data_IF_039840474115
#
_entry.id   IF_039840474115
#
_cell.length_a   1.000
_cell.length_b   1.000
_cell.length_c   1.000
_cell.angle_alpha   90.00
_cell.angle_beta   90.00
_cell.angle_gamma   90.00
#
_symmetry.space_group_name_H-M   'P 1'
#
loop_
_entity.id
_entity.type
_entity.pdbx_description
1 polymer ?
#
# COMPACT_ATOMS: atom_id res chain seq x y z
N UNK A 1 0.89 38.32 37.37
CA UNK A 1 -0.25 38.76 36.64
C UNK A 1 0.12 39.31 35.17
N UNK A 2 0.17 38.57 34.16
CA UNK A 2 -1.22 38.88 33.38
C UNK A 2 -0.99 40.48 32.70
N UNK A 3 -0.72 40.61 31.09
CA UNK A 3 -0.88 39.58 30.24
C UNK A 3 -0.19 40.28 28.84
N UNK A 4 0.23 40.20 27.55
CA UNK A 4 -0.58 39.50 26.63
C UNK A 4 -0.20 38.91 25.19
N UNK A 5 0.05 38.03 24.57
CA UNK A 5 0.40 37.70 23.21
C UNK A 5 -0.60 37.27 23.01
N UNK A 6 -0.23 38.00 21.29
CA UNK A 6 -1.30 38.12 19.92
C UNK A 6 -1.39 36.36 19.48
N UNK A 7 -2.38 35.83 19.43
CA UNK A 7 -3.01 34.21 19.13
C UNK A 7 -2.41 33.97 17.54
N UNK A 8 -1.60 32.73 17.25
CA UNK A 8 -1.22 32.67 16.36
C UNK A 8 -2.28 31.24 16.01
N UNK A 9 -2.92 31.55 14.78
CA UNK A 9 -3.65 30.74 13.95
C UNK A 9 -3.19 29.62 13.15
N UNK A 10 -3.39 27.63 13.91
CA UNK A 10 -2.54 27.28 13.07
C UNK A 10 -3.41 26.28 12.37
N UNK A 11 -3.42 26.77 11.27
CA UNK A 11 -4.29 25.69 9.97
C UNK A 11 -2.95 25.62 9.18
N UNK A 12 -2.03 24.81 9.26
CA UNK A 12 -1.52 24.17 7.96
C UNK A 12 -1.52 22.67 8.46
N UNK A 13 -1.92 21.93 7.84
CA UNK A 13 -2.49 20.71 7.71
C UNK A 13 -0.77 20.07 7.67
N UNK A 14 -0.19 18.73 8.42
CA UNK A 14 0.78 18.04 8.66
C UNK A 14 0.22 17.18 6.98
N UNK A 15 1.29 18.07 6.23
CA UNK A 15 1.74 16.65 4.72
C UNK A 15 2.44 15.67 5.36
N UNK A 16 2.12 14.36 5.72
CA UNK A 16 2.42 13.25 5.98
C UNK A 16 3.01 12.60 4.62
N UNK A 17 4.15 12.73 4.34
CA UNK A 17 5.23 12.01 3.71
C UNK A 17 6.57 11.88 4.17
N UNK A 18 7.00 11.41 5.20
CA UNK A 18 8.01 10.64 6.04
C UNK A 18 8.25 9.42 5.34
N UNK A 19 8.42 9.02 4.69
CA UNK A 19 9.48 7.33 4.29
C UNK A 19 10.47 7.87 4.62
N UNK A 20 11.24 6.88 5.33
CA UNK A 20 12.69 7.29 5.24
C UNK A 20 13.40 7.07 4.09
N UNK A 21 14.62 7.69 4.04
CA UNK A 21 15.39 7.50 2.86
C UNK A 21 15.82 6.51 2.02
N UNK A 22 16.22 6.02 3.33
CA UNK A 22 16.52 4.26 3.08
C UNK A 22 15.76 3.12 2.03
N UNK A 23 14.60 3.69 2.13
CA UNK A 23 13.11 2.91 1.52
C UNK A 23 13.05 3.40 -0.07
N UNK A 24 13.25 5.01 -0.16
CA UNK A 24 13.28 4.92 -1.29
C UNK A 24 14.67 4.84 -2.64
N UNK A 25 15.42 4.74 -1.70
CA UNK A 25 16.95 4.41 -2.54
C UNK A 25 17.53 2.86 -2.85
N UNK A 26 16.36 2.44 -3.15
CA UNK A 26 16.33 1.29 -4.15
C UNK A 26 15.48 1.09 -5.31
N UNK A 27 14.71 1.88 -5.40
CA UNK A 27 13.20 1.78 -6.22
C UNK A 27 13.87 0.99 -7.51
N UNK A 28 14.84 1.54 -8.39
CA UNK A 28 15.39 0.92 -9.68
C UNK A 28 16.05 -0.71 -9.68
N UNK A 29 16.32 -1.40 -8.29
CA UNK A 29 17.24 -2.37 -8.14
C UNK A 29 16.13 -3.07 -7.16
N UNK A 30 15.39 -4.04 -8.22
CA UNK A 30 14.34 -4.65 -7.26
C UNK A 30 14.80 -5.15 -5.49
N UNK A 31 14.77 -4.86 -4.68
CA UNK A 31 14.91 -5.49 -3.33
C UNK A 31 14.25 -6.43 -2.92
N UNK A 32 14.75 -7.51 -3.63
CA UNK A 32 14.42 -8.93 -2.41
C UNK A 32 14.69 -8.90 -1.33
N UNK A 33 13.57 -9.20 -0.42
CA UNK A 33 13.32 -9.78 1.35
C UNK A 33 14.35 -10.64 1.42
N UNK A 34 15.90 -11.07 1.32
CA UNK A 34 15.94 -12.27 1.64
C UNK A 34 17.29 -11.75 2.63
N UNK A 35 17.40 -12.91 3.74
CA UNK A 35 17.55 -12.99 5.09
C UNK A 35 17.62 -11.93 6.36
N UNK A 36 16.76 -12.18 7.09
CA UNK A 36 16.73 -12.45 8.08
C UNK A 36 16.90 -13.77 8.47
N UNK A 37 18.53 -13.85 9.07
CA UNK A 37 19.10 -14.76 9.51
C UNK A 37 18.68 -16.24 9.59
N UNK A 38 19.14 -16.80 8.42
CA UNK A 38 19.14 -18.58 8.79
C UNK A 38 19.99 -18.88 9.82
N UNK A 39 19.44 -19.37 10.98
CA UNK A 39 20.03 -19.57 12.03
C UNK A 39 20.81 -21.34 11.51
N UNK A 40 22.10 -21.66 11.36
CA UNK A 40 22.58 -22.75 10.95
C UNK A 40 22.04 -24.18 11.88
N UNK A 41 21.28 -24.50 12.07
CA UNK A 41 21.03 -25.51 12.87
C UNK A 41 21.37 -27.27 12.22
N UNK A 42 22.57 -27.68 12.66
CA UNK A 42 23.04 -28.99 11.51
C UNK A 42 22.02 -29.73 11.14
N UNK A 43 21.80 -30.65 10.00
CA UNK A 43 20.93 -31.54 9.68
C UNK A 43 21.63 -32.92 9.99
N UNK A 44 21.66 -33.47 11.13
CA UNK A 44 22.08 -35.04 11.80
C UNK A 44 20.72 -35.69 11.48
N UNK A 45 20.77 -36.55 10.06
CA UNK A 45 19.55 -37.04 9.79
C UNK A 45 19.17 -38.28 10.44
N UNK A 46 17.92 -38.32 10.44
CA UNK A 46 17.68 -40.35 10.67
C UNK A 46 16.23 -40.29 10.55
N UNK A 47 15.87 -41.08 9.57
CA UNK A 47 14.85 -41.68 9.09
C UNK A 47 13.00 -41.47 9.62
N UNK A 48 12.40 -41.63 8.83
CA UNK A 48 10.91 -41.57 8.53
C UNK A 48 10.53 -42.82 10.16
N UNK A 49 9.66 -42.36 10.49
CA UNK A 49 8.44 -43.77 10.69
C UNK A 49 7.11 -42.52 11.08
N UNK A 50 5.88 -43.24 10.78
CA UNK A 50 4.58 -42.80 10.45
C UNK A 50 4.01 -42.79 11.94
N UNK A 51 3.50 -41.76 12.71
CA UNK A 51 2.26 -41.86 13.60
C UNK A 51 1.27 -40.99 13.46
N UNK A 52 0.02 -41.59 13.96
CA UNK A 52 -1.28 -41.12 13.83
C UNK A 52 -1.89 -40.55 15.04
N UNK A 53 -2.68 -39.19 14.44
CA UNK A 53 -2.46 -38.52 15.76
C UNK A 53 -4.49 -39.04 16.21
N UNK A 54 -3.91 -39.58 17.79
CA UNK A 54 -5.20 -39.45 18.63
C UNK A 54 -5.83 -38.63 18.88
N UNK A 55 -7.06 -38.41 19.42
CA UNK A 55 -7.97 -37.02 19.67
C UNK A 55 -8.17 -37.48 21.28
N UNK A 56 -8.27 -36.60 22.23
CA UNK A 56 -8.17 -37.39 23.75
C UNK A 56 -9.79 -36.89 23.77
N UNK A 57 -10.91 -38.11 24.57
CA UNK A 57 -12.02 -38.01 24.90
C UNK A 57 -12.12 -37.69 26.48
N UNK A 58 -12.58 -36.78 26.92
CA UNK A 58 -12.64 -36.48 28.69
C UNK A 58 -13.95 -36.80 29.19
N UNK A 59 -14.02 -37.74 29.97
CA UNK A 59 -15.14 -38.39 30.93
C UNK A 59 -15.39 -37.51 32.25
N UNK A 60 -16.40 -37.57 33.03
CA UNK A 60 -16.62 -36.67 34.00
C UNK A 60 -16.46 -37.29 35.43
N UNK A 61 -16.24 -35.82 36.62
CA UNK A 61 -15.88 -36.50 37.89
C UNK A 61 -17.44 -35.67 38.45
N UNK A 62 -17.36 -36.47 39.17
CA UNK A 62 -18.68 -36.24 40.65
C UNK A 62 -18.62 -35.12 41.27
N UNK A 63 -20.41 -34.83 41.37
CA UNK A 63 -21.25 -34.52 42.87
C UNK A 63 -20.38 -33.58 43.86
N UNK A 64 -21.12 -32.84 44.61
CA UNK A 64 -21.01 -31.98 45.96
C UNK A 64 -22.71 -32.01 46.01
N UNK A 65 -22.62 -32.39 47.06
CA UNK A 65 -24.32 -32.41 47.73
C UNK A 65 -23.77 -31.23 48.70
N UNK A 66 -25.24 -30.49 48.98
CA UNK A 66 -25.44 -29.82 50.20
C UNK A 66 -26.77 -29.24 50.13
N UNK A 67 -27.83 -29.03 51.46
CA UNK A 67 -28.54 -29.11 51.86
C UNK A 67 -29.94 -28.35 51.82
N UNK A 68 -31.44 -28.71 52.07
CA UNK A 68 -32.50 -27.52 51.38
C UNK A 68 -32.53 -26.58 52.35
N UNK A 69 -33.15 -25.29 52.17
CA UNK A 69 -33.31 -23.85 52.46
C UNK A 69 -34.87 -23.31 52.11
N UNK A 70 -35.68 -23.06 52.49
CA UNK A 70 -36.53 -22.70 53.01
C UNK A 70 -37.41 -22.24 51.12
N UNK A 71 -38.29 -22.41 50.80
CA UNK A 71 -39.30 -21.64 49.77
C UNK A 71 -39.86 -20.60 50.28
N UNK A 72 -39.35 -19.04 50.14
CA UNK A 72 -39.96 -18.25 50.04
C UNK A 72 -40.71 -17.70 48.58
N UNK A 73 -42.14 -17.91 48.70
CA UNK A 73 -42.87 -17.16 47.60
C UNK A 73 -42.65 -15.66 47.47
N UNK A 74 -42.21 -14.83 46.88
CA UNK A 74 -42.33 -13.92 46.42
C UNK A 74 -43.36 -13.48 45.20
N UNK A 75 -44.38 -13.01 45.48
CA UNK A 75 -45.18 -12.60 44.30
C UNK A 75 -45.45 -11.48 43.55
N UNK A 76 -45.56 -11.95 42.14
CA UNK A 76 -45.27 -11.07 41.05
C UNK A 76 -45.17 -9.36 40.78
N UNK A 77 -44.14 -8.65 41.25
CA UNK A 77 -44.23 -7.30 40.41
C UNK A 77 -43.92 -7.56 39.07
N UNK A 78 -45.10 -6.39 38.33
CA UNK A 78 -45.12 -5.89 37.18
C UNK A 78 -44.12 -6.59 35.84
N UNK A 79 -43.47 -7.41 35.17
CA UNK A 79 -42.34 -7.22 34.22
C UNK A 79 -42.74 -6.61 32.84
N UNK A 80 -42.71 -5.29 33.32
CA UNK A 80 -42.54 -4.30 32.05
C UNK A 80 -41.52 -5.24 30.94
N UNK A 81 -41.62 -5.57 30.12
CA UNK A 81 -41.24 -5.92 28.89
C UNK A 81 -40.05 -4.99 28.87
N UNK A 82 -38.77 -4.90 28.49
CA UNK A 82 -37.40 -3.94 27.79
C UNK A 82 -37.75 -4.54 26.53
N UNK A 83 -38.54 -2.83 26.38
CA UNK A 83 -38.78 -2.97 24.92
C UNK A 83 -37.25 -2.99 24.23
N UNK A 84 -36.58 -4.83 23.73
CA UNK A 84 -35.44 -4.10 23.68
C UNK A 84 -35.39 -3.81 21.49
N UNK A 85 -35.21 -2.26 21.64
CA UNK A 85 -34.39 -1.65 20.71
C UNK A 85 -32.72 -2.24 20.24
N UNK A 86 -33.36 -3.27 18.74
CA UNK A 86 -32.38 -3.46 18.28
C UNK A 86 -31.52 -2.28 17.66
N UNK A 87 -30.06 -2.01 18.68
CA UNK A 87 -29.35 -1.47 17.85
C UNK A 87 -27.90 -1.81 16.95
N UNK A 88 -28.57 -1.02 15.52
CA UNK A 88 -27.81 -1.71 14.34
C UNK A 88 -26.96 -0.71 14.12
N UNK A 89 -25.76 -1.18 13.06
CA UNK A 89 -25.09 0.10 13.09
C UNK A 89 -25.52 1.08 11.64
N UNK A 90 -25.33 2.08 11.95
CA UNK A 90 -25.46 2.98 10.83
C UNK A 90 -24.19 2.63 9.59
N UNK A 91 -24.60 2.63 8.61
CA UNK A 91 -24.10 2.18 7.26
C UNK A 91 -24.66 2.30 5.91
N UNK A 92 -24.30 2.81 4.84
CA UNK A 92 -25.04 2.49 4.24
C UNK A 92 -24.78 1.49 2.54
N UNK A 93 -25.81 1.01 1.76
CA UNK A 93 -25.04 -0.10 0.55
C UNK A 93 -24.02 0.45 -0.36
N UNK A 94 -22.93 -0.18 -0.65
CA UNK A 94 -22.23 -0.55 -2.29
C UNK A 94 -23.32 -0.74 -3.45
N UNK A 95 -22.44 -0.32 -4.46
CA UNK A 95 -23.17 -0.79 -5.68
C UNK A 95 -23.21 -2.38 -6.20
N UNK A 96 -22.46 -3.32 -5.17
CA UNK A 96 -22.77 -4.76 -5.31
C UNK A 96 -23.06 -5.79 -3.73
N UNK A 97 -24.23 -4.92 -3.53
CA UNK A 97 -24.98 -5.89 -2.55
C UNK A 97 -24.18 -5.90 -1.30
N UNK A 98 -23.02 -5.47 -1.11
CA UNK A 98 -22.23 -4.68 -0.02
C UNK A 98 -22.80 -3.81 1.10
N UNK A 99 -22.36 -3.66 2.50
CA UNK A 99 -22.51 -2.76 3.20
C UNK A 99 -21.28 -2.17 3.77
N UNK A 100 -21.31 -0.55 3.66
CA UNK A 100 -20.31 0.20 4.12
C UNK A 100 -20.74 0.44 5.76
N UNK A 101 -19.92 0.23 6.92
CA UNK A 101 -20.52 0.79 8.16
C UNK A 101 -19.92 2.45 8.39
N UNK A 102 -20.64 3.07 8.74
CA UNK A 102 -20.23 4.16 9.09
C UNK A 102 -18.86 5.03 10.40
N UNK A 103 -17.73 5.00 10.11
CA UNK A 103 -16.97 5.07 10.88
C UNK A 103 -17.34 5.90 12.51
N UNK A 104 -17.69 6.97 12.07
CA UNK A 104 -18.06 8.24 12.95
C UNK A 104 -19.22 8.16 14.11
N UNK A 105 -20.54 7.47 13.44
CA UNK A 105 -21.46 6.59 14.48
C UNK A 105 -21.57 4.87 15.35
N UNK A 106 -19.96 4.41 15.61
CA UNK A 106 -19.72 3.76 16.04
C UNK A 106 -19.88 4.03 17.56
N UNK A 107 -20.90 2.37 18.01
CA UNK A 107 -20.53 2.66 19.65
C UNK A 107 -19.55 2.95 20.05
N UNK A 108 -19.27 3.71 21.24
CA UNK A 108 -17.71 3.79 22.47
C UNK A 108 -17.29 2.59 22.82
N UNK A 109 -18.71 1.70 24.02
CA UNK A 109 -18.12 0.76 24.42
C UNK A 109 -17.86 -0.61 23.66
N UNK A 110 -16.65 -1.60 23.67
CA UNK A 110 -16.12 -2.51 23.36
C UNK A 110 -17.91 -3.71 23.68
N UNK A 111 -18.89 -3.93 24.52
CA UNK A 111 -19.77 -4.29 24.35
C UNK A 111 -20.64 -4.53 23.63
N UNK A 112 -21.27 -2.99 23.60
CA UNK A 112 -22.36 -2.07 22.53
C UNK A 112 -21.66 -2.42 21.57
N UNK A 113 -20.95 -2.16 20.52
CA UNK A 113 -20.33 -2.67 19.65
C UNK A 113 -20.00 -4.17 19.18
N UNK A 114 -20.11 -5.06 20.16
CA UNK A 114 -19.85 -6.46 19.59
C UNK A 114 -21.19 -7.02 19.55
N UNK A 115 -22.28 -6.24 20.21
CA UNK A 115 -23.62 -6.48 20.34
C UNK A 115 -23.90 -5.96 19.47
N UNK A 116 -24.01 -4.66 18.54
CA UNK A 116 -24.46 -4.00 17.57
C UNK A 116 -24.17 -4.70 16.08
N UNK A 117 -22.78 -4.85 16.29
CA UNK A 117 -21.84 -5.80 14.84
C UNK A 117 -22.67 -6.97 14.62
N UNK A 118 -22.68 -8.17 15.82
CA UNK A 118 -23.50 -9.50 15.49
C UNK A 118 -24.98 -9.42 15.47
N UNK A 119 -25.75 -8.16 15.74
CA UNK A 119 -27.12 -7.75 14.96
C UNK A 119 -27.40 -7.17 13.82
N UNK A 120 -26.41 -6.53 13.42
CA UNK A 120 -25.93 -5.84 12.06
C UNK A 120 -25.98 -7.08 11.16
N UNK A 121 -24.71 -7.78 11.43
CA UNK A 121 -23.99 -9.27 10.80
C UNK A 121 -25.55 -9.65 10.36
N UNK A 122 -26.62 -10.37 11.53
CA UNK A 122 -27.46 -11.32 11.48
C UNK A 122 -28.42 -10.99 10.23
N UNK A 123 -28.69 -9.37 10.56
CA UNK A 123 -29.51 -8.23 9.57
C UNK A 123 -29.43 -8.47 8.30
N UNK A 124 -28.27 -8.12 8.04
CA UNK A 124 -27.23 -8.09 6.23
C UNK A 124 -27.44 -9.50 6.03
N UNK A 125 -27.20 -10.11 6.56
CA UNK A 125 -27.42 -12.17 5.85
C UNK A 125 -29.05 -12.51 5.49
N UNK A 126 -29.82 -11.99 6.77
CA UNK A 126 -31.03 -11.67 6.26
C UNK A 126 -31.54 -11.28 4.96
N UNK A 127 -31.19 -10.08 4.89
CA UNK A 127 -31.07 -9.08 3.50
C UNK A 127 -30.80 -9.37 2.70
N UNK A 128 -29.56 -10.73 2.35
CA UNK A 128 -28.75 -11.07 1.43
C UNK A 128 -27.82 -10.08 0.66
N UNK A 129 -27.25 -10.04 1.82
CA UNK A 129 -25.89 -8.53 1.92
C UNK A 129 -24.66 -9.51 1.43
N UNK A 130 -24.02 -8.76 1.07
CA UNK A 130 -22.49 -9.52 0.49
C UNK A 130 -21.64 -9.16 1.57
N UNK A 131 -20.56 -8.60 1.35
CA UNK A 131 -19.29 -7.91 1.93
C UNK A 131 -19.46 -6.67 2.82
N UNK A 132 -19.02 -6.82 4.24
CA UNK A 132 -18.93 -5.81 4.46
C UNK A 132 -17.97 -4.93 4.69
N UNK A 133 -18.01 -3.83 4.61
CA UNK A 133 -16.82 -2.79 4.85
C UNK A 133 -16.58 -2.04 6.24
N UNK A 134 -15.64 -2.39 7.19
CA UNK A 134 -15.30 -1.98 8.16
C UNK A 134 -14.10 -0.87 8.71
N UNK A 135 -14.13 0.14 8.21
CA UNK A 135 -13.75 1.33 9.19
C UNK A 135 -13.41 1.56 10.46
N UNK A 136 -12.15 1.33 10.97
CA UNK A 136 -11.85 1.59 12.38
C UNK A 136 -10.86 2.76 12.17
N UNK A 137 -11.06 3.93 12.71
CA UNK A 137 -10.56 4.92 13.05
C UNK A 137 -9.15 4.68 14.47
N UNK A 138 -8.31 5.04 14.05
CA UNK A 138 -6.96 4.71 15.24
C UNK A 138 -7.46 5.03 16.91
N UNK A 139 -8.16 5.84 17.39
CA UNK A 139 -9.04 6.67 18.51
C UNK A 139 -9.47 5.26 18.50
N UNK A 140 -10.44 4.16 17.61
CA UNK A 140 -11.10 3.31 18.11
C UNK A 140 -10.67 1.23 17.77
N UNK A 141 -8.85 1.75 18.14
CA UNK A 141 -8.13 0.23 17.62
C UNK A 141 -8.76 -0.62 18.78
N UNK A 142 -8.99 -0.16 19.78
CA UNK A 142 -10.17 -1.27 21.15
C UNK A 142 -10.73 -1.99 20.59
N UNK A 143 -11.30 -1.19 18.87
CA UNK A 143 -12.51 -2.32 18.47
C UNK A 143 -12.21 -3.75 17.37
N UNK A 144 -10.89 -3.33 16.92
CA UNK A 144 -10.06 -4.18 16.55
C UNK A 144 -10.42 -5.71 16.42
N UNK A 145 -9.51 -6.32 18.01
CA UNK A 145 -10.02 -7.18 18.31
C UNK A 145 -11.73 -7.71 18.03
N UNK A 146 -12.85 -7.25 18.59
CA UNK A 146 -13.90 -7.25 18.72
C UNK A 146 -14.34 -7.99 17.49
N UNK A 147 -14.29 -6.78 16.09
CA UNK A 147 -14.59 -7.30 14.93
C UNK A 147 -13.96 -8.32 14.33
N UNK A 148 -12.46 -8.92 14.85
CA UNK A 148 -11.48 -9.88 14.07
C UNK A 148 -12.27 -11.06 14.80
N UNK A 149 -12.61 -10.81 16.60
CA UNK A 149 -13.79 -12.31 16.77
C UNK A 149 -14.80 -12.51 15.96
N UNK A 150 -15.30 -11.52 15.56
CA UNK A 150 -16.72 -11.75 14.54
C UNK A 150 -16.31 -12.38 13.19
N UNK A 151 -14.57 -12.30 12.85
CA UNK A 151 -14.72 -13.32 11.55
C UNK A 151 -13.97 -12.42 10.31
N UNK A 152 -14.24 -10.57 11.21
CA UNK A 152 -13.62 -9.52 10.19
C UNK A 152 -12.37 -10.14 9.91
N UNK A 153 -11.63 -9.84 8.64
CA UNK A 153 -10.01 -9.54 8.14
C UNK A 153 -9.49 -8.69 7.97
N UNK A 154 -8.27 -8.26 7.98
CA UNK A 154 -7.73 -7.27 7.34
C UNK A 154 -7.64 -7.22 6.13
N UNK A 155 -7.72 -5.60 5.20
CA UNK A 155 -7.99 -5.84 3.99
C UNK A 155 -6.63 -4.44 3.99
N UNK A 156 -6.58 -3.55 4.28
CA UNK A 156 -5.16 -2.57 4.10
C UNK A 156 -5.39 -1.55 5.58
N UNK A 157 -4.38 -1.24 5.92
CA UNK A 157 -4.21 0.45 6.82
C UNK A 157 -3.70 1.48 6.07
N UNK A 158 -3.93 2.66 6.84
CA UNK A 158 -3.13 4.00 6.50
C UNK A 158 -3.20 4.50 7.25
N UNK A 159 -2.42 5.48 7.80
CA UNK A 159 -1.91 6.27 8.97
C UNK A 159 -3.58 6.98 9.25
N UNK A 160 -3.56 6.51 10.49
CA UNK A 160 -4.81 7.17 10.99
C UNK A 160 -6.24 6.21 11.47
N UNK A 161 -6.27 4.92 10.32
CA UNK A 161 -7.02 4.09 10.41
C UNK A 161 -6.96 2.31 9.91
N UNK A 162 -7.41 1.78 10.13
CA UNK A 162 -7.85 0.22 9.57
C UNK A 162 -8.61 0.07 8.44
N UNK A 163 -9.20 -0.64 8.08
CA UNK A 163 -9.88 -1.01 7.46
C UNK A 163 -9.94 -2.63 6.84
N UNK A 164 -11.09 -2.93 7.52
CA UNK A 164 -11.50 -4.69 7.71
C UNK A 164 -12.83 -5.23 6.89
N UNK A 165 -12.47 -6.16 6.52
CA UNK A 165 -13.51 -6.74 5.25
C UNK A 165 -15.00 -8.35 6.08
N UNK A 166 -15.62 -8.28 5.64
CA UNK A 166 -16.32 -9.69 6.30
C UNK A 166 -17.04 -10.28 4.73
N UNK A 167 -16.94 -11.44 4.42
CA UNK A 167 -17.52 -12.02 3.73
C UNK A 167 -18.77 -12.54 4.20
N UNK A 168 -20.37 -12.29 4.18
CA UNK A 168 -21.44 -12.92 4.40
C UNK A 168 -21.58 -14.24 3.90
N UNK A 169 -21.71 -14.22 2.78
CA UNK A 169 -21.68 -15.66 1.82
C UNK A 169 -20.46 -16.65 2.46
N UNK A 170 -21.17 -18.29 2.41
CA UNK A 170 -20.32 -19.36 2.35
C UNK A 170 -19.75 -19.96 0.82
N UNK A 171 -19.79 -18.40 -0.26
CA UNK A 171 -19.27 -18.92 -1.45
C UNK A 171 -17.90 -18.39 -1.15
N UNK A 172 -17.07 -18.34 -2.33
CA UNK A 172 -15.16 -18.13 -2.27
C UNK A 172 -15.65 -16.25 -2.47
N UNK A 173 -14.90 -15.86 -1.66
CA UNK A 173 -14.85 -14.26 -1.18
C UNK A 173 -14.51 -13.63 -2.75
N UNK A 174 -15.29 -13.24 -3.28
CA UNK A 174 -14.29 -12.20 -4.36
C UNK A 174 -14.09 -10.71 -4.36
N UNK A 175 -14.48 -10.28 -2.88
CA UNK A 175 -13.69 -8.88 -2.54
C UNK A 175 -12.21 -8.99 -2.96
N UNK A 176 -12.07 -8.20 -3.77
CA UNK A 176 -10.20 -7.74 -4.46
C UNK A 176 -9.42 -7.74 -2.45
N UNK A 177 -8.27 -8.03 -2.94
CA UNK A 177 -7.41 -8.51 -2.09
C UNK A 177 -6.84 -6.56 -1.46
N UNK A 178 -6.31 -6.03 -0.88
CA UNK A 178 -5.35 -5.43 -0.50
C UNK A 178 -4.10 -4.89 -1.57
N UNK A 179 -3.74 -4.14 -1.39
CA UNK A 179 -3.00 -3.54 -2.46
C UNK A 179 -1.97 -4.61 -2.83
N UNK A 180 -1.48 -4.94 -3.94
CA UNK A 180 -0.58 -6.13 -4.17
C UNK A 180 0.44 -5.11 -4.98
N UNK A 181 0.57 -4.19 -5.34
CA UNK A 181 1.42 -3.28 -6.20
C UNK A 181 2.33 -2.01 -5.43
N UNK A 182 3.99 -2.23 -5.73
CA UNK A 182 4.02 -0.66 -5.27
C UNK A 182 4.58 -0.08 -6.81
N UNK A 183 4.42 1.28 -7.48
CA UNK A 183 4.15 1.84 -8.40
C UNK A 183 5.71 2.76 -8.77
N UNK A 184 6.75 2.57 -8.93
CA UNK A 184 7.88 3.05 -9.04
C UNK A 184 8.34 4.27 -10.72
N UNK A 185 8.92 5.30 -10.16
CA UNK A 185 9.04 5.60 -11.67
C UNK A 185 10.53 5.94 -11.88
N UNK A 186 10.82 5.47 -13.20
CA UNK A 186 12.53 6.11 -13.36
C UNK A 186 12.17 7.16 -14.38
N UNK A 187 13.61 8.61 -14.41
CA UNK A 187 13.29 9.83 -15.45
C UNK A 187 14.72 9.33 -16.30
N UNK A 188 14.56 8.66 -17.24
CA UNK A 188 15.68 9.03 -18.10
C UNK A 188 15.70 10.28 -18.71
N UNK A 189 16.69 11.17 -18.57
CA UNK A 189 16.84 12.67 -18.98
C UNK A 189 17.50 12.25 -19.69
N UNK A 190 18.08 13.17 -20.49
CA UNK A 190 18.97 13.24 -22.26
C UNK A 190 19.09 14.79 -22.62
N UNK A 191 20.15 15.13 -22.18
CA UNK A 191 20.67 16.28 -23.19
C UNK A 191 21.21 16.47 -24.39
N UNK A 192 21.21 17.75 -24.82
CA UNK A 192 21.25 17.79 -26.62
C UNK A 192 23.24 17.41 -26.69
N UNK A 193 23.73 17.13 -26.11
CA UNK A 193 25.01 16.41 -26.22
C UNK A 193 25.04 15.10 -25.62
N UNK A 194 23.90 14.41 -26.03
CA UNK A 194 23.03 12.97 -25.76
C UNK A 194 23.88 12.46 -24.69
N UNK A 195 24.33 13.42 -23.15
CA UNK A 195 24.68 12.60 -22.14
C UNK A 195 23.11 12.58 -21.62
N UNK A 196 23.25 11.53 -20.32
CA UNK A 196 22.02 11.00 -19.75
C UNK A 196 22.64 11.58 -17.94
N UNK A 197 21.68 11.73 -17.67
CA UNK A 197 21.48 12.49 -16.09
C UNK A 197 21.29 10.73 -15.29
N UNK A 198 22.47 10.57 -14.33
CA UNK A 198 22.78 9.71 -13.73
C UNK A 198 23.27 10.13 -12.15
N UNK A 199 22.60 9.49 -11.35
CA UNK A 199 22.71 9.20 -9.94
C UNK A 199 23.40 8.12 -9.33
N UNK A 200 23.79 8.43 -7.86
CA UNK A 200 24.35 7.50 -7.04
C UNK A 200 24.30 7.58 -5.86
N UNK A 201 22.99 7.03 -5.30
CA UNK A 201 22.73 6.54 -4.05
C UNK A 201 23.29 6.79 -2.61
N UNK A 202 23.20 7.59 -1.72
CA UNK A 202 23.89 6.99 -0.47
C UNK A 202 23.14 6.06 -0.15
N UNK A 203 23.02 4.75 -0.07
CA UNK A 203 22.75 3.22 -0.40
C UNK A 203 24.09 2.58 1.11
N UNK A 204 23.97 1.75 1.93
CA UNK A 204 24.85 1.15 2.43
C UNK A 204 24.60 -0.33 2.32
N UNK A 205 23.44 -0.60 1.05
CA UNK A 205 22.76 -2.01 0.56
C UNK A 205 23.65 -2.38 -0.82
N UNK A 206 22.94 -3.47 -1.53
CA UNK A 206 23.72 -3.46 -2.64
C UNK A 206 23.67 -2.39 -3.71
N UNK A 207 23.05 -1.57 -3.86
CA UNK A 207 22.95 -1.07 -4.60
C UNK A 207 23.94 0.32 -4.37
N UNK A 208 24.99 -0.10 -3.50
CA UNK A 208 26.20 1.34 -3.25
C UNK A 208 26.85 1.06 -4.50
N UNK A 209 27.43 2.50 -4.79
CA UNK A 209 28.24 3.01 -5.75
C UNK A 209 27.67 2.52 -7.23
N UNK A 210 26.59 2.47 -7.24
CA UNK A 210 25.90 1.98 -9.35
C UNK A 210 25.98 3.10 -9.08
N UNK A 211 26.13 3.40 -10.25
CA UNK A 211 24.79 4.64 -11.43
C UNK A 211 24.10 4.36 -11.80
N UNK A 212 22.78 4.70 -11.67
CA UNK A 212 21.43 4.48 -12.18
C UNK A 212 20.48 5.71 -12.47
N UNK A 213 19.68 5.55 -13.14
CA UNK A 213 18.78 6.46 -13.73
C UNK A 213 18.38 6.89 -11.96
N UNK A 214 18.05 8.62 -12.15
CA UNK A 214 16.68 9.15 -10.83
C UNK A 214 15.38 8.36 -10.92
N UNK A 215 15.36 8.16 -9.35
CA UNK A 215 13.90 6.55 -9.54
C UNK A 215 13.26 7.05 -8.08
N UNK A 216 11.80 7.13 -8.42
CA UNK A 216 11.51 6.68 -6.72
C UNK A 216 10.14 6.36 -7.12
N UNK A 217 9.19 6.68 -5.72
CA UNK A 217 7.58 6.08 -6.13
C UNK A 217 6.83 6.79 -6.20
N UNK A 218 5.70 6.58 -6.41
CA UNK A 218 4.57 7.49 -6.89
C UNK A 218 4.09 7.63 -6.09
N UNK A 219 3.57 8.67 -5.50
CA UNK A 219 2.76 9.09 -4.28
C UNK A 219 1.47 8.94 -4.26
N UNK A 220 0.25 9.12 -3.69
CA UNK A 220 -0.73 8.77 -3.38
C UNK A 220 -1.65 9.55 -4.24
N UNK A 221 -2.40 9.59 -5.02
CA UNK A 221 -3.53 10.36 -6.15
C UNK A 221 -1.80 11.35 -7.01
N UNK A 222 -0.78 10.96 -7.20
CA UNK A 222 0.11 11.32 -7.93
C UNK A 222 0.10 10.81 -9.38
N UNK A 223 0.38 11.53 -10.48
CA UNK A 223 0.32 11.15 -11.92
C UNK A 223 1.64 11.05 -12.10
N UNK A 224 2.04 9.52 -13.12
CA UNK A 224 2.96 8.66 -13.21
C UNK A 224 4.44 10.02 -13.61
N UNK A 225 4.10 10.49 -15.07
CA UNK A 225 4.64 11.60 -15.70
C UNK A 225 4.98 12.86 -14.16
N UNK A 226 3.64 13.32 -13.25
CA UNK A 226 4.22 14.13 -12.62
C UNK A 226 5.46 13.71 -11.82
N UNK A 227 5.00 12.43 -11.45
CA UNK A 227 6.25 11.36 -9.94
C UNK A 227 7.44 11.45 -11.21
N UNK A 228 7.83 11.56 -12.30
CA UNK A 228 9.04 11.22 -12.81
C UNK A 228 9.35 12.64 -12.85
N UNK A 229 8.95 13.61 -13.16
CA UNK A 229 9.46 15.11 -13.24
C UNK A 229 10.05 15.74 -12.06
N UNK A 230 9.26 15.16 -11.01
CA UNK A 230 9.65 15.42 -9.24
C UNK A 230 10.18 14.77 -8.68
N UNK A 231 10.92 13.77 -8.90
CA UNK A 231 12.18 12.49 -8.24
C UNK A 231 13.19 12.71 -9.14
N UNK A 232 13.33 13.23 -10.72
CA UNK A 232 14.59 13.86 -10.95
C UNK A 232 15.12 15.16 -10.60
N UNK A 233 13.88 15.61 -10.00
CA UNK A 233 14.00 17.38 -9.37
C UNK A 233 14.55 17.31 -7.79
N UNK A 234 14.18 16.63 -6.86
CA UNK A 234 14.46 16.21 -5.78
C UNK A 234 15.39 15.56 -5.52
N UNK A 235 16.41 14.76 -6.65
CA UNK A 235 17.65 13.90 -6.60
C UNK A 235 18.23 14.95 -6.83
N UNK A 236 18.49 15.57 -8.07
CA UNK A 236 18.93 15.85 -9.42
C UNK A 236 19.38 17.66 -8.83
N UNK A 237 18.04 18.87 -8.44
CA UNK A 237 17.82 20.11 -9.12
C UNK A 237 17.66 20.12 -10.54
N UNK A 238 17.43 19.02 -10.91
CA UNK A 238 17.51 19.39 -12.51
C UNK A 238 15.80 19.75 -13.02
N UNK A 239 15.38 21.13 -13.39
CA UNK A 239 14.05 21.09 -14.10
C UNK A 239 13.91 20.23 -15.44
N UNK A 240 12.84 19.38 -15.70
CA UNK A 240 12.51 18.71 -16.93
C UNK A 240 11.07 18.78 -17.20
N UNK A 241 11.19 18.50 -18.09
CA UNK A 241 9.64 18.52 -19.11
C UNK A 241 9.66 16.64 -19.33
N UNK A 242 7.73 16.11 -19.31
CA UNK A 242 7.91 14.99 -19.72
C UNK A 242 7.93 15.08 -21.41
N UNK A 243 8.10 13.97 -22.00
CA UNK A 243 7.88 13.48 -23.21
C UNK A 243 6.57 12.48 -23.59
N UNK A 244 7.52 11.28 -22.43
CA UNK A 244 7.03 9.81 -23.34
C UNK A 244 6.96 9.11 -22.20
N UNK A 245 6.35 7.33 -22.16
CA UNK A 245 6.60 6.92 -21.29
C UNK A 245 6.58 5.67 -22.05
N UNK A 246 8.20 5.37 -22.03
CA UNK A 246 9.04 4.55 -22.80
C UNK A 246 8.70 2.29 -22.47
N UNK A 247 8.63 2.46 -21.57
CA UNK A 247 8.76 1.04 -20.93
C UNK A 247 8.09 0.86 -19.46
N UNK A 248 7.63 -0.29 -18.92
CA UNK A 248 7.49 -0.13 -17.61
C UNK A 248 8.20 -2.03 -17.35
N UNK A 249 9.00 -1.94 -16.16
CA UNK A 249 9.01 -3.55 -15.42
C UNK A 249 7.89 -3.66 -14.92
N UNK A 250 8.11 -5.42 -14.40
CA UNK A 250 7.18 -5.83 -13.71
C UNK A 250 7.80 -6.79 -12.89
N UNK A 251 8.18 -6.77 -11.70
CA UNK A 251 8.75 -7.74 -10.66
C UNK A 251 7.76 -8.65 -9.89
N UNK A 252 7.99 -9.82 -9.10
CA UNK A 252 7.16 -10.24 -8.30
C UNK A 252 8.08 -10.45 -6.89
N UNK A 253 7.19 -10.44 -5.80
CA UNK A 253 8.00 -10.53 -4.56
C UNK A 253 8.97 -10.13 -4.12
N UNK A 254 9.03 -8.62 -4.37
CA UNK A 254 9.77 -7.65 -3.94
C UNK A 254 9.50 -7.54 -2.29
N UNK A 255 9.43 -5.77 -1.61
CA UNK A 255 9.07 -5.91 -0.52
C UNK A 255 7.68 -6.39 0.08
N UNK A 256 7.64 -6.57 1.21
CA UNK A 256 6.33 -7.66 1.62
C UNK A 256 5.59 -8.48 1.13
N UNK A 257 6.05 -9.51 0.14
CA UNK A 257 5.54 -9.71 -1.00
C UNK A 257 4.96 -9.64 -2.13
N UNK A 258 5.00 -8.27 -2.38
CA UNK A 258 4.59 -7.31 -3.28
C UNK A 258 4.93 -7.32 -4.58
N UNK A 259 4.08 -7.19 -5.45
CA UNK A 259 4.64 -7.03 -7.40
C UNK A 259 5.29 -5.48 -6.90
N UNK A 260 6.63 -5.26 -8.38
CA UNK A 260 6.72 -3.64 -8.33
C UNK A 260 6.36 -3.85 -10.05
N UNK A 261 5.90 -2.18 -9.99
CA UNK A 261 5.31 -1.37 -11.58
C UNK A 261 6.75 -0.35 -11.31
N UNK A 262 7.99 -0.50 -12.10
CA UNK A 262 8.64 0.34 -12.39
C UNK A 262 8.39 0.84 -13.70
N UNK A 263 7.30 2.37 -13.92
CA UNK A 263 7.39 3.06 -15.08
C UNK A 263 8.88 3.44 -15.82
N UNK A 264 9.23 3.94 -16.73
CA UNK A 264 10.53 4.36 -17.22
C UNK A 264 9.78 5.41 -18.30
N UNK A 265 10.05 6.69 -18.12
CA UNK A 265 9.58 8.15 -18.72
C UNK A 265 10.80 8.85 -19.21
N UNK A 266 11.18 9.15 -20.61
CA UNK A 266 12.00 9.81 -21.18
C UNK A 266 11.59 11.71 -20.90
N UNK A 267 12.92 12.01 -20.66
CA UNK A 267 12.72 13.25 -19.84
C UNK A 267 13.45 14.37 -20.85
N UNK A 268 12.89 15.53 -21.06
CA UNK A 268 13.78 16.63 -21.41
C UNK A 268 14.20 17.89 -20.58
N UNK A 269 15.62 17.72 -20.20
CA UNK A 269 16.26 18.67 -19.43
C UNK A 269 15.81 20.27 -19.90
N UNK A 270 15.60 21.21 -18.85
CA UNK A 270 15.25 22.33 -18.58
C UNK A 270 16.22 23.38 -18.15
N UNK A 271 17.24 22.99 -17.75
CA UNK A 271 18.35 23.21 -16.99
C UNK A 271 19.41 21.82 -16.73
N UNK A 272 20.56 22.50 -16.46
CA UNK A 272 21.70 21.42 -16.85
C UNK A 272 22.60 21.58 -15.67
N UNK A 273 22.10 23.16 -14.68
CA UNK A 273 23.19 22.97 -13.20
C UNK A 273 22.71 22.16 -12.32
N UNK A 274 23.74 20.92 -11.90
CA UNK A 274 23.11 19.91 -10.91
C UNK A 274 23.40 20.09 -9.60
N UNK A 275 22.23 19.66 -8.60
CA UNK A 275 21.71 20.15 -6.88
C UNK A 275 21.68 18.94 -6.66
N UNK A 276 22.10 18.67 -5.77
CA UNK A 276 21.85 17.24 -5.38
C UNK A 276 21.44 17.19 -3.77
N UNK A 277 20.02 16.36 -3.81
CA UNK A 277 19.92 16.77 -2.52
C UNK A 277 21.07 15.36 -1.90
N UNK A 278 21.43 16.22 -0.78
CA UNK A 278 22.77 15.39 0.21
C UNK A 278 22.19 14.69 0.74
N UNK A 279 20.90 14.30 1.27
CA UNK A 279 20.36 13.28 2.03
C UNK A 279 20.33 11.60 1.79
N UNK A 280 20.16 12.16 0.14
CA UNK A 280 19.74 10.55 -0.53
C UNK A 280 20.71 10.41 -1.67
N UNK A 281 21.53 11.63 -2.10
CA UNK A 281 22.32 11.33 -3.41
C UNK A 281 23.63 11.78 -2.75
N UNK A 282 24.65 10.58 -3.34
CA UNK A 282 25.79 10.64 -2.79
C UNK A 282 26.52 11.52 -4.39
N UNK A 283 26.32 11.27 -5.40
CA UNK A 283 26.78 12.13 -6.69
C UNK A 283 25.75 11.65 -7.21
N UNK A 284 25.83 12.79 -8.48
CA UNK A 284 25.13 13.39 -9.71
C UNK A 284 25.99 13.86 -10.74
N UNK A 285 25.66 13.26 -12.09
CA UNK A 285 26.52 14.37 -13.00
C UNK A 285 25.81 13.45 -14.57
N UNK A 286 26.06 14.26 -15.63
CA UNK A 286 26.02 13.94 -16.69
C UNK A 286 27.17 12.88 -17.37
N UNK A 287 26.75 11.67 -17.85
CA UNK A 287 27.24 10.80 -18.09
C UNK A 287 27.40 10.25 -19.58
N UNK A 288 28.35 9.47 -20.46
CA UNK A 288 27.50 9.03 -21.73
C UNK A 288 26.68 7.22 -21.38
N UNK A 289 26.27 7.50 -22.53
CA UNK A 289 25.53 5.92 -22.17
C UNK A 289 26.31 4.41 -22.21
N UNK A 290 27.15 4.97 -23.12
CA UNK A 290 28.49 3.58 -22.57
C UNK A 290 29.07 3.58 -21.83
N UNK A 291 29.58 4.94 -21.30
CA UNK A 291 30.12 4.89 -19.60
C UNK A 291 29.00 4.21 -18.27
N UNK A 292 27.44 4.35 -18.60
CA UNK A 292 26.45 3.77 -18.14
C UNK A 292 26.67 2.26 -17.73
N UNK A 293 26.18 1.97 -19.17
CA UNK A 293 26.61 0.46 -19.68
C UNK A 293 27.97 -0.83 -19.63
N UNK A 294 29.35 0.52 -19.37
CA UNK A 294 29.89 -0.29 -19.01
C UNK A 294 30.26 -0.85 -17.59
N UNK A 295 29.33 -0.72 -16.58
CA UNK A 295 29.33 -0.86 -15.65
C UNK A 295 28.60 -2.65 -15.28
N UNK A 296 29.68 -3.49 -14.48
CA UNK A 296 29.30 -4.60 -13.92
C UNK A 296 27.80 -4.41 -14.00
N UNK A 297 27.25 -4.24 -13.25
CA UNK A 297 25.47 -3.98 -12.70
C UNK A 297 25.19 -4.28 -14.39
N UNK A 298 24.87 -3.50 -15.06
CA UNK A 298 24.12 -3.61 -16.77
C UNK A 298 25.39 -4.34 -17.28
N UNK A 299 26.09 -5.40 -17.10
CA UNK A 299 26.47 -6.22 -18.16
C UNK A 299 26.18 -7.94 -17.60
N UNK A 300 25.49 -7.76 -16.46
CA UNK A 300 25.03 -8.66 -15.63
C UNK A 300 23.47 -8.64 -15.37
N UNK A 301 22.87 -7.91 -15.47
CA UNK A 301 21.25 -7.57 -15.56
C UNK A 301 20.77 -7.02 -17.06
N UNK A 302 20.64 -8.01 -17.06
CA UNK A 302 20.00 -7.94 -19.24
C UNK A 302 18.58 -6.48 -18.88
N UNK A 303 17.92 -7.21 -17.98
CA UNK A 303 16.57 -6.16 -17.59
C UNK A 303 16.80 -4.88 -17.82
N UNK A 304 17.61 -4.21 -16.55
CA UNK A 304 18.24 -2.89 -16.56
C UNK A 304 18.90 -2.32 -17.95
N UNK A 305 20.19 -3.29 -18.34
CA UNK A 305 20.68 -3.03 -20.26
C UNK A 305 19.58 -2.78 -20.93
N UNK A 306 18.46 -3.72 -20.86
CA UNK A 306 17.14 -3.44 -21.99
C UNK A 306 16.31 -2.09 -21.74
N UNK A 307 16.19 -1.36 -20.66
CA UNK A 307 15.81 -0.43 -20.16
C UNK A 307 16.17 0.69 -21.10
N UNK A 308 17.74 1.16 -20.88
CA UNK A 308 18.48 2.11 -21.40
C UNK A 308 18.85 1.85 -22.79
N UNK A 309 18.52 0.73 -23.81
CA UNK A 309 18.55 0.49 -24.76
C UNK A 309 17.42 1.01 -25.32
N UNK A 310 15.94 0.75 -24.66
CA UNK A 310 15.00 1.44 -25.13
C UNK A 310 14.66 2.59 -25.55
N UNK A 311 14.98 3.35 -24.07
CA UNK A 311 15.38 4.97 -23.95
C UNK A 311 16.31 5.32 -25.16
N UNK A 312 16.90 4.73 -25.55
CA UNK A 312 18.11 5.41 -26.78
C UNK A 312 17.34 5.23 -27.60
N UNK A 313 16.42 3.94 -28.08
CA UNK A 313 16.15 4.06 -29.56
C UNK A 313 14.45 5.09 -29.41
N UNK A 314 13.91 5.17 -28.43
CA UNK A 314 13.18 6.43 -28.59
C UNK A 314 13.82 7.62 -28.78
N UNK A 315 14.49 7.97 -27.85
CA UNK A 315 15.28 9.24 -28.37
C UNK A 315 16.04 9.56 -30.11
N UNK A 316 16.21 8.33 -30.32
CA UNK A 316 16.54 8.32 -31.74
C UNK A 316 15.27 8.00 -32.75
N UNK A 317 14.00 8.50 -32.10
CA UNK A 317 12.79 8.11 -32.67
C UNK A 317 12.50 6.85 -33.48
N UNK A 318 13.33 6.28 -33.18
CA UNK A 318 13.01 4.60 -33.68
C UNK A 318 11.69 4.01 -33.25
N UNK A 319 11.38 4.35 -31.75
CA UNK A 319 10.60 3.94 -31.19
C UNK A 319 9.71 5.24 -30.75
N UNK A 320 8.36 4.53 -30.49
CA UNK A 320 7.54 5.71 -30.03
C UNK A 320 6.93 5.10 -28.52
N UNK A 321 7.14 5.93 -27.47
CA UNK A 321 6.28 5.65 -26.34
C UNK A 321 4.88 6.03 -26.29
N UNK A 322 4.69 6.41 -25.03
CA UNK A 322 2.92 6.29 -24.72
C UNK A 322 3.21 8.06 -23.74
N UNK A 323 2.17 8.56 -24.62
CA UNK A 323 1.96 10.02 -24.24
C UNK A 323 0.84 10.17 -23.43
N UNK A 324 0.60 11.33 -22.32
CA UNK A 324 -0.17 11.29 -21.78
C UNK A 324 -0.90 12.33 -22.43
N UNK A 325 -2.16 11.45 -22.58
CA UNK A 325 -3.71 12.26 -22.85
C UNK A 325 -4.55 12.66 -22.03
N UNK A 326 -4.48 13.95 -21.74
CA UNK A 326 -6.24 14.68 -20.98
C UNK A 326 -7.27 14.66 -21.47
N UNK A 327 -7.95 13.00 -20.49
CA UNK A 327 -9.76 12.93 -21.76
C UNK A 327 -10.58 12.60 -20.00
N UNK A 328 -11.53 13.11 -20.21
CA UNK A 328 -12.79 12.94 -19.77
C UNK A 328 -13.48 11.36 -19.58
N UNK A 329 -12.99 11.20 -18.57
CA UNK A 329 -13.84 9.70 -17.82
C UNK A 329 -14.85 10.02 -17.88
N UNK A 330 -16.05 8.79 -18.36
CA UNK A 330 -17.31 8.82 -18.44
C UNK A 330 -17.57 7.94 -17.33
N UNK A 331 -16.89 7.52 -16.19
CA UNK A 331 -17.06 6.51 -15.07
C UNK A 331 -17.26 7.61 -13.81
N UNK A 332 -16.74 8.70 -14.26
CA UNK A 332 -16.88 10.26 -12.57
C UNK A 332 -17.07 11.37 -13.67
N UNK A 333 -16.48 11.52 -14.56
CA UNK A 333 -16.95 12.73 -15.40
C UNK A 333 -15.80 13.82 -15.04
N UNK A 334 -14.76 13.09 -15.14
CA UNK A 334 -13.47 14.02 -14.31
C UNK A 334 -12.42 13.69 -15.71
N UNK A 335 -12.18 15.10 -15.63
CA UNK A 335 -10.31 14.79 -16.41
C UNK A 335 -9.53 13.89 -15.78
N UNK A 336 -9.30 12.81 -16.79
CA UNK A 336 -7.63 12.03 -16.48
C UNK A 336 -6.79 12.07 -17.66
N UNK A 337 -5.79 10.77 -17.14
CA UNK A 337 -5.08 11.00 -18.09
C UNK A 337 -5.10 9.52 -18.84
N UNK A 338 -4.84 9.33 -19.98
CA UNK A 338 -5.12 8.34 -20.85
C UNK A 338 -3.45 8.12 -21.48
N UNK A 339 -2.85 6.97 -21.49
CA UNK A 339 -1.46 6.92 -21.93
C UNK A 339 -1.80 6.18 -22.98
N UNK A 340 -1.05 6.41 -24.16
CA UNK A 340 -1.37 5.57 -25.45
C UNK A 340 -0.13 6.22 -26.64
N UNK A 341 0.07 5.68 -27.58
CA UNK A 341 1.20 5.80 -28.82
C UNK A 341 1.02 7.37 -29.05
N UNK A 342 2.48 8.13 -28.64
CA UNK A 342 2.56 9.62 -29.27
C UNK A 342 2.36 9.16 -30.88
N UNK A 343 1.27 10.20 -31.61
CA UNK A 343 1.23 10.76 -32.81
C UNK A 343 2.11 12.14 -33.17
N UNK A 344 2.93 11.55 -33.81
CA UNK A 344 3.74 12.49 -34.66
C UNK A 344 2.33 13.44 -35.22
N UNK A 345 2.35 14.28 -34.40
CA UNK A 345 1.55 15.67 -35.31
C UNK A 345 2.93 16.30 -36.48
N UNK A 346 2.61 15.84 -37.31
CA UNK A 346 3.03 15.88 -38.65
C UNK A 346 2.68 17.55 -39.12
#
# INVERSE_FOLDING_TARGET
MLGHLPRCDSREGLKASARTPELRACSFVALTLDDVGSVDGEVLGLSSKHVTANKPSFAPINSYRSRPGKVVRVLSGDMVTPNMTIELLSAWDDEYNGVVVEPTRLPSSANSFASALRTSLSCWKSKGKKGIWLKLLEEQANLVPIAIQQGFMYHHAEAGYVMLTYWIPDEPCPLPPGPSHQIGIAGFVINDQKQILVVKEKCSCLCAGIWKLPTGYINKSEELFSGAVREVKEETGIETRFLELVAFRHVHQVAFEKSDLLFVCMLRPLSLEIKIDANEIQEAKWASVEELLLQEFYKEDEMSKKVIEICLEAYQKNYNGFCAHKLISKFDGKLSYLYYKCVDIK
#
